data_IF_822279067562
#
_entry.id   IF_822279067562
#
_cell.length_a   1.000
_cell.length_b   1.000
_cell.length_c   1.000
_cell.angle_alpha   90.00
_cell.angle_beta   90.00
_cell.angle_gamma   90.00
#
_symmetry.space_group_name_H-M   'P 1'
#
loop_
_entity.id
_entity.type
_entity.pdbx_description
1 polymer ?
#
# COMPACT_ATOMS: atom_id res chain seq x y z
N UNK A 1 -10.71 -5.01 -25.10
CA UNK A 1 -11.46 -5.82 -24.14
C UNK A 1 -12.68 -7.02 -24.31
N UNK A 2 -12.07 -7.95 -23.82
CA UNK A 2 -12.48 -9.07 -24.45
C UNK A 2 -14.23 -8.83 -24.14
N UNK A 3 -15.27 -9.85 -24.26
CA UNK A 3 -16.87 -9.79 -23.63
C UNK A 3 -16.75 -10.73 -22.51
N UNK A 4 -15.71 -11.49 -22.32
CA UNK A 4 -15.55 -12.61 -20.89
C UNK A 4 -14.80 -11.48 -19.60
N UNK A 5 -13.82 -11.13 -20.38
CA UNK A 5 -13.42 -9.56 -18.66
C UNK A 5 -14.31 -9.14 -18.35
N UNK A 6 -15.66 -8.44 -19.39
CA UNK A 6 -16.48 -7.87 -18.44
C UNK A 6 -17.76 -8.39 -17.81
N UNK A 7 -17.75 -10.05 -18.60
CA UNK A 7 -18.84 -10.49 -17.54
C UNK A 7 -18.31 -11.41 -16.40
N UNK A 8 -16.61 -11.85 -16.17
CA UNK A 8 -16.13 -11.64 -15.07
C UNK A 8 -15.80 -10.54 -13.99
N UNK A 9 -15.91 -9.43 -14.82
CA UNK A 9 -15.92 -8.55 -13.27
C UNK A 9 -17.64 -7.95 -12.59
N UNK A 10 -18.62 -8.20 -14.06
CA UNK A 10 -19.57 -8.14 -13.50
C UNK A 10 -19.91 -9.27 -12.10
N UNK A 11 -19.49 -10.81 -12.71
CA UNK A 11 -19.86 -11.52 -12.02
C UNK A 11 -19.08 -11.32 -10.47
N UNK A 12 -18.10 -10.80 -10.38
CA UNK A 12 -16.95 -10.90 -9.06
C UNK A 12 -17.29 -9.71 -8.47
N UNK A 13 -18.40 -8.43 -8.78
CA UNK A 13 -18.76 -7.43 -8.19
C UNK A 13 -19.62 -7.92 -7.52
N UNK A 14 -20.95 -8.79 -8.23
CA UNK A 14 -22.10 -8.89 -8.16
C UNK A 14 -22.12 -10.15 -6.87
N UNK A 15 -21.02 -10.97 -6.69
CA UNK A 15 -21.31 -12.25 -5.95
C UNK A 15 -20.49 -11.97 -4.44
N UNK A 16 -19.76 -10.77 -4.29
CA UNK A 16 -19.20 -10.09 -3.37
C UNK A 16 -20.47 -8.96 -1.89
N UNK A 17 -21.35 -9.28 -2.79
CA UNK A 17 -22.35 -8.49 -1.90
C UNK A 17 -23.32 -9.52 -0.84
N UNK A 18 -23.84 -8.88 0.24
CA UNK A 18 -24.42 -9.43 1.58
C UNK A 18 -25.98 -9.68 0.86
N UNK A 19 -26.19 -8.82 0.31
CA UNK A 19 -27.67 -9.08 -0.41
C UNK A 19 -27.60 -10.27 -1.77
N UNK A 20 -26.86 -10.83 -2.41
CA UNK A 20 -26.86 -11.53 -2.82
C UNK A 20 -27.17 -13.02 -2.54
N UNK A 21 -26.46 -12.93 -1.39
CA UNK A 21 -26.14 -14.47 -0.36
C UNK A 21 -27.31 -14.79 -0.23
N UNK A 22 -27.86 -13.42 0.75
CA UNK A 22 -29.64 -13.68 0.67
C UNK A 22 -30.78 -14.25 -0.19
N UNK A 23 -30.44 -13.42 -1.15
CA UNK A 23 -31.63 -14.25 -2.53
C UNK A 23 -31.37 -14.99 -2.86
N UNK A 24 -29.69 -15.71 -2.93
CA UNK A 24 -29.31 -16.94 -3.18
C UNK A 24 -30.25 -18.59 -2.39
N UNK A 25 -29.83 -17.73 -0.83
CA UNK A 25 -30.15 -18.57 0.33
C UNK A 25 -32.05 -18.67 -0.11
N UNK A 26 -32.64 -17.52 0.18
CA UNK A 26 -33.86 -17.54 -0.55
C UNK A 26 -34.45 -18.19 -1.29
N UNK A 27 -33.96 -18.37 -2.33
CA UNK A 27 -34.17 -19.17 -3.62
C UNK A 27 -34.41 -20.27 -3.26
N UNK A 28 -32.79 -21.24 -2.60
CA UNK A 28 -32.46 -22.47 -1.90
C UNK A 28 -33.46 -23.05 -1.77
N UNK A 29 -34.08 -22.28 -0.27
CA UNK A 29 -35.14 -22.71 0.58
C UNK A 29 -36.24 -22.94 -0.33
N UNK A 30 -36.75 -21.81 -0.96
CA UNK A 30 -38.21 -21.63 -1.53
C UNK A 30 -38.06 -22.94 -2.65
N UNK A 31 -37.37 -23.42 -3.76
CA UNK A 31 -36.99 -24.56 -4.47
C UNK A 31 -37.06 -25.61 -3.58
N UNK A 32 -36.29 -26.14 -2.31
CA UNK A 32 -36.65 -27.11 -1.59
C UNK A 32 -38.26 -27.58 -0.81
N UNK A 33 -38.43 -26.42 -0.50
CA UNK A 33 -39.75 -25.97 -0.58
C UNK A 33 -40.82 -26.77 -1.54
N UNK A 34 -40.81 -25.95 -2.60
CA UNK A 34 -41.92 -26.43 -3.59
C UNK A 34 -41.36 -27.93 -4.29
N UNK A 35 -40.23 -28.34 -4.38
CA UNK A 35 -40.11 -29.58 -4.71
C UNK A 35 -40.79 -30.71 -3.12
N UNK A 36 -40.19 -30.12 -2.37
CA UNK A 36 -41.27 -31.05 -1.76
C UNK A 36 -42.57 -31.00 -1.21
N UNK A 37 -43.26 -30.05 -1.49
CA UNK A 37 -44.28 -30.23 -1.08
C UNK A 37 -45.63 -30.28 -2.49
N UNK A 38 -45.03 -30.04 -3.61
CA UNK A 38 -45.48 -30.09 -5.22
C UNK A 38 -45.65 -31.38 -5.76
N UNK A 39 -44.50 -32.18 -5.48
CA UNK A 39 -44.24 -33.83 -5.92
C UNK A 39 -44.09 -34.55 -4.65
N UNK A 40 -45.12 -34.45 -3.71
CA UNK A 40 -44.42 -35.40 -3.03
C UNK A 40 -45.33 -37.04 -3.22
N UNK A 41 -45.51 -37.25 -4.42
CA UNK A 41 -46.03 -38.56 -5.01
C UNK A 41 -45.27 -39.33 -6.04
N UNK A 42 -44.62 -37.97 -7.03
CA UNK A 42 -44.00 -38.43 -7.79
C UNK A 42 -42.47 -37.75 -8.15
N UNK A 43 -41.54 -37.43 -6.86
CA UNK A 43 -40.43 -36.78 -6.49
C UNK A 43 -39.26 -36.57 -8.05
N UNK A 44 -39.49 -35.01 -8.91
CA UNK A 44 -38.41 -35.62 -9.65
C UNK A 44 -37.00 -35.98 -9.54
N UNK A 45 -36.57 -34.82 -8.02
CA UNK A 45 -35.77 -35.06 -7.33
C UNK A 45 -36.08 -35.59 -6.08
N UNK A 46 -35.89 -36.62 -5.49
CA UNK A 46 -36.13 -37.32 -3.67
C UNK A 46 -34.73 -37.24 -3.21
N UNK A 47 -34.85 -36.57 -1.72
CA UNK A 47 -33.90 -36.88 -0.68
C UNK A 47 -32.64 -37.77 -1.29
N UNK A 48 -31.57 -37.64 -1.42
CA UNK A 48 -31.18 -36.81 -1.52
C UNK A 48 -30.78 -35.84 -2.60
N UNK A 49 -31.34 -34.60 -3.00
CA UNK A 49 -31.38 -33.61 -3.72
C UNK A 49 -30.21 -33.53 -4.59
N UNK A 50 -29.86 -34.56 -5.98
CA UNK A 50 -28.79 -34.96 -6.35
C UNK A 50 -28.45 -34.04 -7.47
N UNK A 51 -28.98 -33.23 -8.04
CA UNK A 51 -29.32 -32.44 -8.85
C UNK A 51 -28.73 -30.91 -8.76
N UNK A 52 -29.26 -30.75 -7.31
CA UNK A 52 -28.77 -29.58 -6.65
C UNK A 52 -27.55 -29.11 -6.19
N UNK A 53 -27.03 -30.87 -5.40
CA UNK A 53 -25.95 -30.80 -4.69
C UNK A 53 -24.67 -30.60 -5.94
N UNK A 54 -24.72 -31.69 -6.97
CA UNK A 54 -24.27 -31.39 -8.54
C UNK A 54 -24.28 -30.10 -8.51
N UNK A 55 -25.32 -29.01 -9.45
CA UNK A 55 -25.15 -27.72 -9.34
C UNK A 55 -24.46 -26.83 -8.50
N UNK A 56 -24.66 -26.97 -7.27
CA UNK A 56 -24.10 -26.53 -6.56
C UNK A 56 -22.37 -26.86 -6.42
N UNK A 57 -21.99 -27.87 -6.44
CA UNK A 57 -20.72 -27.96 -6.46
C UNK A 57 -20.00 -27.71 -8.20
N UNK A 58 -20.40 -27.69 -8.74
CA UNK A 58 -19.87 -26.57 -9.96
C UNK A 58 -20.18 -25.51 -9.83
N UNK A 59 -21.10 -24.49 -9.05
CA UNK A 59 -20.98 -23.76 -8.81
C UNK A 59 -19.75 -23.20 -7.98
N UNK A 60 -19.54 -23.73 -6.99
CA UNK A 60 -18.36 -23.45 -6.13
C UNK A 60 -16.83 -23.51 -6.64
N UNK A 61 -16.93 -24.80 -7.64
CA UNK A 61 -15.89 -25.29 -8.68
C UNK A 61 -15.70 -24.18 -9.71
N UNK A 62 -16.92 -23.63 -10.09
CA UNK A 62 -16.48 -22.16 -11.16
C UNK A 62 -15.87 -20.95 -9.98
N UNK A 63 -16.60 -20.66 -9.12
CA UNK A 63 -16.29 -19.87 -8.05
C UNK A 63 -15.07 -19.72 -7.64
N UNK A 64 -14.28 -20.91 -7.15
CA UNK A 64 -13.07 -21.22 -6.53
C UNK A 64 -11.58 -21.05 -8.08
N UNK A 65 -12.15 -21.16 -9.18
CA UNK A 65 -11.40 -21.15 -10.64
C UNK A 65 -11.83 -19.76 -10.79
N UNK A 66 -12.68 -18.86 -10.80
CA UNK A 66 -12.91 -17.59 -10.97
C UNK A 66 -12.03 -16.75 -10.22
N UNK A 67 -12.16 -17.13 -9.07
CA UNK A 67 -11.04 -15.94 -7.47
C UNK A 67 -9.75 -16.36 -7.70
N UNK A 68 -9.42 -18.04 -8.38
CA UNK A 68 -8.15 -17.81 -8.45
C UNK A 68 -7.37 -17.50 -9.77
N UNK A 69 -8.46 -17.22 -10.68
CA UNK A 69 -7.74 -16.15 -12.31
C UNK A 69 -7.76 -14.56 -11.57
N UNK A 70 -8.95 -14.03 -10.82
CA UNK A 70 -8.35 -13.09 -10.31
C UNK A 70 -7.47 -12.53 -9.50
N UNK A 71 -7.35 -13.73 -8.07
CA UNK A 71 -5.42 -13.81 -8.19
C UNK A 71 -4.67 -13.63 -8.64
N UNK A 72 -4.15 -14.35 -9.47
CA UNK A 72 -3.43 -14.43 -10.26
C UNK A 72 -3.33 -12.62 -11.56
N UNK A 73 -4.36 -12.43 -11.94
CA UNK A 73 -4.35 -11.06 -11.79
C UNK A 73 -3.91 -10.25 -11.07
N UNK A 74 -4.46 -10.23 -9.91
CA UNK A 74 -3.95 -9.07 -9.19
C UNK A 74 -2.28 -9.41 -8.49
N UNK A 75 -1.81 -10.18 -8.41
CA UNK A 75 -0.30 -10.49 -8.06
C UNK A 75 0.47 -10.67 -9.03
N UNK A 76 -0.08 -10.28 -10.58
CA UNK A 76 0.60 -9.77 -11.53
C UNK A 76 0.86 -8.03 -11.88
N UNK A 77 -0.14 -7.61 -11.11
CA UNK A 77 -0.16 -5.93 -10.95
C UNK A 77 0.30 -5.47 -10.09
N UNK A 78 0.60 -5.90 -8.92
CA UNK A 78 1.44 -5.84 -7.40
C UNK A 78 2.79 -6.03 -7.88
N UNK A 79 2.91 -7.41 -8.58
CA UNK A 79 4.46 -7.23 -8.80
C UNK A 79 4.86 -6.39 -9.36
N UNK A 80 4.25 -5.56 -10.89
CA UNK A 80 4.70 -4.53 -11.33
C UNK A 80 4.58 -3.22 -10.77
N UNK A 81 3.62 -3.18 -9.51
CA UNK A 81 3.71 -1.72 -9.02
C UNK A 81 5.10 -1.71 -7.75
N UNK A 82 5.35 -3.21 -7.27
CA UNK A 82 6.33 -3.29 -5.97
C UNK A 82 7.56 -3.00 -7.28
N UNK A 83 7.62 -3.37 -8.37
CA UNK A 83 9.14 -3.07 -9.23
C UNK A 83 9.57 -1.41 -9.46
N UNK A 84 8.55 -0.84 -9.87
CA UNK A 84 8.23 0.45 -9.87
C UNK A 84 8.65 1.79 -8.55
N UNK A 85 7.83 1.15 -7.90
CA UNK A 85 8.40 1.54 -6.20
C UNK A 85 9.62 1.08 -5.26
N UNK A 86 9.82 0.36 -5.89
CA UNK A 86 11.39 -0.21 -5.51
C UNK A 86 12.24 0.71 -6.69
N UNK A 87 12.20 0.97 -8.10
CA UNK A 87 13.10 2.09 -8.44
C UNK A 87 12.97 3.18 -8.15
N UNK A 88 12.01 3.70 -7.70
CA UNK A 88 11.68 4.84 -7.32
C UNK A 88 12.04 5.31 -5.59
N UNK A 89 12.31 4.30 -5.14
CA UNK A 89 12.83 4.62 -3.55
C UNK A 89 14.33 4.03 -3.20
N UNK A 90 14.85 3.15 -4.80
CA UNK A 90 16.54 3.95 -4.38
C UNK A 90 16.96 5.01 -4.83
N UNK A 91 16.21 5.64 -6.15
CA UNK A 91 16.15 6.92 -6.51
C UNK A 91 15.78 8.37 -5.59
N UNK A 92 15.26 7.95 -4.82
CA UNK A 92 14.35 9.04 -3.65
C UNK A 92 15.71 8.90 -2.52
N UNK A 93 16.44 7.31 -2.31
CA UNK A 93 17.38 7.04 -1.16
C UNK A 93 18.83 7.97 -1.82
N UNK A 94 19.24 7.82 -3.23
CA UNK A 94 19.87 8.43 -3.65
C UNK A 94 20.04 10.30 -3.43
N UNK A 95 18.73 10.86 -3.89
CA UNK A 95 18.65 11.88 -3.52
C UNK A 95 18.62 12.38 -2.00
N UNK A 96 18.00 11.80 -1.19
CA UNK A 96 18.86 12.19 0.27
C UNK A 96 19.73 11.87 0.51
N UNK A 97 21.05 11.12 -0.10
CA UNK A 97 22.03 10.85 0.35
C UNK A 97 22.50 12.22 -0.19
N UNK A 98 22.54 13.27 -1.06
CA UNK A 98 22.81 14.04 -1.54
C UNK A 98 22.36 15.52 -0.90
N UNK A 99 21.33 15.49 -0.78
CA UNK A 99 20.69 16.28 0.05
C UNK A 99 21.59 16.28 1.44
N UNK A 100 21.61 15.42 2.04
CA UNK A 100 22.85 15.37 3.05
C UNK A 100 24.04 15.19 3.22
N UNK A 101 24.65 15.01 2.38
CA UNK A 101 26.00 15.41 1.91
C UNK A 101 25.99 16.97 1.62
N UNK A 102 25.48 17.61 1.10
CA UNK A 102 25.42 19.25 0.98
C UNK A 102 24.72 19.88 2.41
N UNK A 103 23.98 19.31 2.54
CA UNK A 103 23.45 19.94 4.46
C UNK A 103 24.80 19.74 4.98
N UNK A 104 25.63 18.72 5.28
CA UNK A 104 26.78 18.60 5.79
C UNK A 104 28.01 19.73 5.46
N UNK A 105 28.10 19.82 4.33
CA UNK A 105 28.94 20.92 4.02
C UNK A 105 28.93 22.15 4.27
N UNK A 106 27.07 22.71 4.02
CA UNK A 106 26.71 23.12 4.77
C UNK A 106 26.99 23.82 6.32
N UNK A 107 26.84 22.75 6.99
CA UNK A 107 27.15 23.22 8.09
C UNK A 107 28.60 23.32 8.95
N UNK A 108 29.79 22.32 7.77
CA UNK A 108 31.06 22.89 8.14
C UNK A 108 31.44 24.36 8.09
N UNK A 109 30.60 24.85 6.55
CA UNK A 109 30.82 26.10 6.15
C UNK A 109 30.64 27.27 7.52
N UNK A 110 29.33 26.69 7.75
CA UNK A 110 29.12 27.62 8.65
C UNK A 110 29.73 27.77 10.49
N UNK A 111 30.61 26.61 10.35
CA UNK A 111 31.23 26.17 11.76
C UNK A 111 32.74 27.18 11.08
N UNK A 112 33.31 27.23 10.25
CA UNK A 112 34.10 27.48 9.56
C UNK A 112 34.14 28.92 9.61
N UNK A 113 32.28 30.04 9.49
CA UNK A 113 32.17 31.20 9.74
C UNK A 113 32.61 31.39 10.81
N UNK A 114 31.85 30.88 11.41
CA UNK A 114 31.68 31.31 12.94
C UNK A 114 32.99 31.02 14.20
N UNK A 115 33.99 30.13 13.25
CA UNK A 115 35.38 29.86 14.05
C UNK A 115 36.33 31.42 13.49
N UNK A 116 36.15 31.81 12.32
CA UNK A 116 36.68 33.24 11.93
C UNK A 116 36.39 34.47 12.42
N UNK A 117 34.60 34.60 12.68
CA UNK A 117 34.65 35.14 13.64
C UNK A 117 34.84 35.29 15.18
N UNK A 118 35.23 34.33 15.89
CA UNK A 118 35.58 34.22 17.17
C UNK A 118 37.36 34.77 17.01
N UNK A 119 37.52 34.40 16.16
CA UNK A 119 39.21 34.72 15.78
C UNK A 119 39.17 36.26 15.79
N UNK A 120 38.84 36.58 14.83
CA UNK A 120 38.36 38.28 14.38
C UNK A 120 37.82 39.02 15.83
N UNK A 121 37.32 38.86 16.65
CA UNK A 121 36.47 39.16 18.18
C UNK A 121 38.19 39.42 19.11
N UNK A 122 38.48 37.95 18.78
CA UNK A 122 39.48 37.63 19.74
C UNK A 122 41.16 38.63 19.44
N UNK A 123 41.17 39.28 18.23
CA UNK A 123 42.03 39.82 17.76
C UNK A 123 41.57 41.00 17.60
N UNK A 124 40.39 41.70 17.69
CA UNK A 124 40.01 42.70 18.08
C UNK A 124 40.26 43.62 19.98
N UNK A 125 39.50 42.22 20.52
CA UNK A 125 39.91 42.30 22.23
C UNK A 125 41.52 42.55 22.84
N UNK A 126 42.08 41.91 21.66
CA UNK A 126 43.26 42.42 21.76
C UNK A 126 44.07 44.02 21.75
N UNK A 127 43.54 44.63 20.95
CA UNK A 127 44.23 45.94 20.52
C UNK A 127 43.42 46.82 21.67
N UNK A 128 41.78 46.45 22.04
CA UNK A 128 41.67 47.74 23.26
C UNK A 128 42.28 47.33 24.49
N UNK A 129 43.43 46.09 24.63
CA UNK A 129 44.08 45.92 25.84
C UNK A 129 45.89 46.39 25.83
N UNK A 130 46.21 47.14 24.22
CA UNK A 130 47.43 47.42 25.08
C UNK A 130 48.15 48.68 25.83
N UNK A 131 49.28 48.43 26.21
CA UNK A 131 49.38 48.94 27.69
C UNK A 131 49.83 50.51 27.53
N UNK A 132 48.18 51.05 28.02
CA UNK A 132 48.30 52.84 28.56
C UNK A 132 49.19 52.52 30.05
N UNK A 133 50.31 52.61 29.74
CA UNK A 133 51.19 53.61 30.88
C UNK A 133 52.85 53.14 30.51
N UNK A 134 53.30 53.31 29.55
CA UNK A 134 54.64 53.69 29.68
C UNK A 134 54.70 55.26 29.78
N UNK A 135 54.96 56.04 30.99
CA UNK A 135 55.95 57.04 31.07
C UNK A 135 55.62 58.19 32.49
N UNK A 136 56.96 58.39 32.99
CA UNK A 136 56.79 58.94 33.89
C UNK A 136 58.05 58.60 35.45
N UNK A 137 59.46 58.56 35.09
CA UNK A 137 59.82 59.66 36.16
C UNK A 137 60.12 59.00 37.40
N UNK A 138 61.38 58.80 38.41
CA UNK A 138 62.60 59.41 38.18
C UNK A 138 63.41 59.17 39.36
N UNK A 139 64.37 59.06 39.49
CA UNK A 139 65.13 59.25 40.65
C UNK A 139 65.22 58.06 41.38
#
# INVERSE_FOLDING_TARGET
MSRGERAADILRNGMGSWTFVGIFVAFMVAWAVINSYALAADAWDPYPYILLNLFLSMLAGLQGAILLIAAKRQDAIAAAMARHDYETDVQSESEIERLTAINNEQLELLNELRSMLLRAEALAGRDDGGPGRATGAGT
#
